data_IF_986022615005
#
_entry.id   IF_986022615005
#
_cell.length_a   1.000
_cell.length_b   1.000
_cell.length_c   1.000
_cell.angle_alpha   90.00
_cell.angle_beta   90.00
_cell.angle_gamma   90.00
#
_symmetry.space_group_name_H-M   'P 1'
#
loop_
_entity.id
_entity.type
_entity.pdbx_description
1 polymer ?
#
# COMPACT_ATOMS: atom_id res chain seq x y z
N UNK A 1 -29.83 3.07 23.79
CA UNK A 1 -28.64 3.58 23.63
C UNK A 1 -27.94 2.62 22.66
N UNK A 2 -27.71 2.73 21.44
CA UNK A 2 -27.15 2.21 20.27
C UNK A 2 -25.61 1.97 20.97
N UNK A 3 -25.53 0.67 20.90
CA UNK A 3 -23.91 0.27 20.82
C UNK A 3 -23.13 0.13 19.93
N UNK A 4 -22.57 1.51 19.50
CA UNK A 4 -21.81 1.94 19.05
C UNK A 4 -20.24 0.83 19.03
N UNK A 5 -20.27 0.11 18.25
CA UNK A 5 -19.38 -0.80 17.77
C UNK A 5 -17.81 -0.43 17.72
N UNK A 6 -17.20 0.17 18.56
CA UNK A 6 -15.94 0.72 18.23
C UNK A 6 -15.03 0.10 17.55
N UNK A 7 -14.28 0.77 16.20
CA UNK A 7 -13.37 -0.23 15.62
C UNK A 7 -12.23 -0.34 16.43
N UNK A 8 -11.41 -1.70 16.13
CA UNK A 8 -10.52 -2.17 16.77
C UNK A 8 -9.21 -1.08 16.31
N UNK A 9 -8.42 -0.98 17.91
CA UNK A 9 -7.18 0.10 17.66
C UNK A 9 -6.38 -0.11 16.80
N UNK A 10 -5.83 0.26 15.71
CA UNK A 10 -4.43 -0.43 15.44
C UNK A 10 -3.56 -0.55 16.22
N UNK A 11 -2.33 -1.37 16.30
CA UNK A 11 -0.85 -1.52 16.85
C UNK A 11 -0.50 -0.58 17.31
N UNK A 12 0.14 -0.28 18.56
CA UNK A 12 0.54 1.40 19.09
C UNK A 12 2.34 1.12 19.22
N UNK A 13 2.82 2.21 18.55
CA UNK A 13 4.11 1.99 19.00
C UNK A 13 4.64 1.58 20.07
N UNK A 14 4.05 2.01 20.78
CA UNK A 14 4.63 2.06 22.24
C UNK A 14 4.48 0.13 22.74
N UNK A 15 3.13 -0.44 22.09
CA UNK A 15 2.81 -1.88 22.51
C UNK A 15 4.49 -2.64 21.83
N UNK A 16 4.23 -2.16 20.20
CA UNK A 16 5.10 -2.70 19.71
C UNK A 16 6.45 -2.04 20.18
N UNK A 17 6.96 -1.10 20.66
CA UNK A 17 8.12 -1.19 21.30
C UNK A 17 8.33 -2.34 22.56
N UNK A 18 7.80 -1.96 23.18
CA UNK A 18 7.81 -2.89 24.97
C UNK A 18 7.85 -4.59 23.37
N UNK A 19 7.05 -4.96 23.04
CA UNK A 19 7.17 -6.58 22.53
C UNK A 19 8.63 -6.58 22.06
N UNK A 20 9.02 -5.78 20.95
CA UNK A 20 10.53 -6.29 20.10
C UNK A 20 11.39 -5.06 20.52
N UNK A 21 11.30 -3.77 21.42
CA UNK A 21 12.91 -3.25 21.75
C UNK A 21 13.64 -4.23 22.65
N UNK A 22 14.87 -4.23 22.47
CA UNK A 22 15.98 -5.09 23.12
C UNK A 22 15.54 -6.40 23.39
N UNK A 23 14.75 -6.85 22.70
CA UNK A 23 14.01 -8.27 22.98
C UNK A 23 14.20 -9.29 21.19
N UNK A 24 15.33 -9.58 20.79
CA UNK A 24 15.56 -10.31 20.02
C UNK A 24 15.12 -11.44 19.82
N UNK A 25 14.62 -12.23 20.59
CA UNK A 25 14.02 -13.45 20.52
C UNK A 25 12.84 -13.51 20.12
N UNK A 26 11.86 -12.31 20.27
CA UNK A 26 10.52 -11.92 19.58
C UNK A 26 10.90 -11.56 17.81
N UNK A 27 11.97 -10.65 17.93
CA UNK A 27 12.21 -10.95 16.30
C UNK A 27 12.51 -12.00 15.50
N UNK A 28 12.88 -12.57 16.22
CA UNK A 28 13.11 -13.90 15.05
C UNK A 28 12.39 -14.76 15.36
N UNK A 29 11.65 -15.52 16.40
CA UNK A 29 10.32 -15.60 16.05
C UNK A 29 9.07 -14.96 15.08
N UNK A 30 9.16 -13.64 14.68
CA UNK A 30 8.15 -12.71 13.62
C UNK A 30 9.04 -13.34 12.24
N UNK A 31 9.88 -12.95 12.11
CA UNK A 31 10.39 -13.45 10.86
C UNK A 31 10.32 -14.73 10.52
N UNK A 32 10.44 -15.65 11.68
CA UNK A 32 10.88 -17.17 11.39
C UNK A 32 9.30 -17.64 11.24
N UNK A 33 7.97 -17.16 12.08
CA UNK A 33 6.54 -17.81 12.00
C UNK A 33 6.49 -16.96 10.67
N UNK A 34 6.69 -16.24 9.87
CA UNK A 34 6.21 -15.69 9.05
C UNK A 34 7.03 -16.19 7.10
N UNK A 35 8.23 -16.64 7.68
CA UNK A 35 9.03 -17.25 6.61
C UNK A 35 8.25 -19.07 6.92
N UNK A 36 7.89 -19.39 7.53
CA UNK A 36 7.48 -20.92 8.21
C UNK A 36 5.96 -20.73 9.00
N UNK A 37 5.42 -20.40 8.42
CA UNK A 37 4.11 -20.52 9.07
C UNK A 37 3.34 -21.98 9.80
N UNK A 38 3.63 -23.07 9.28
CA UNK A 38 3.54 -24.01 9.37
C UNK A 38 4.63 -24.41 10.11
N UNK A 39 5.61 -24.18 10.53
CA UNK A 39 6.87 -24.52 11.37
C UNK A 39 7.73 -24.52 10.76
N UNK A 40 8.67 -24.75 11.12
CA UNK A 40 10.27 -25.13 10.00
C UNK A 40 10.55 -26.16 9.23
N UNK A 41 10.73 -26.25 7.98
CA UNK A 41 11.31 -27.39 7.10
C UNK A 41 12.13 -27.08 6.12
N UNK A 42 13.20 -27.78 6.60
CA UNK A 42 14.30 -28.09 5.36
C UNK A 42 14.40 -27.74 4.30
N UNK A 43 14.30 -27.33 3.38
CA UNK A 43 14.38 -27.03 1.67
C UNK A 43 15.41 -28.31 1.15
N UNK A 44 16.36 -28.99 1.99
CA UNK A 44 17.39 -29.94 1.57
C UNK A 44 17.24 -31.28 1.91
N UNK A 45 16.39 -31.40 3.12
CA UNK A 45 15.72 -32.81 3.79
C UNK A 45 14.89 -32.51 4.52
N UNK A 46 13.91 -32.26 4.56
CA UNK A 46 12.52 -32.37 4.87
C UNK A 46 12.17 -32.12 6.62
N UNK A 47 13.56 -32.38 7.21
CA UNK A 47 13.57 -32.04 8.56
C UNK A 47 13.05 -30.95 9.30
N UNK A 48 12.29 -31.37 10.52
CA UNK A 48 11.99 -30.35 10.82
C UNK A 48 12.62 -30.07 12.34
N UNK A 49 13.17 -29.86 13.27
CA UNK A 49 14.61 -29.83 13.75
C UNK A 49 15.14 -28.55 13.32
N UNK A 50 15.94 -27.50 14.54
CA UNK A 50 16.38 -26.74 14.04
C UNK A 50 17.35 -26.33 15.61
N UNK A 51 18.70 -25.71 14.91
CA UNK A 51 19.57 -24.92 15.88
C UNK A 51 19.27 -23.78 15.71
N UNK A 52 19.52 -22.51 16.49
CA UNK A 52 18.99 -21.07 16.41
C UNK A 52 21.02 -20.95 16.28
N UNK A 53 21.21 -20.48 15.08
CA UNK A 53 22.53 -19.99 15.34
C UNK A 53 22.67 -18.39 15.30
N UNK A 54 23.80 -17.65 16.19
CA UNK A 54 23.65 -16.23 15.77
C UNK A 54 25.33 -16.40 15.43
N UNK A 55 25.43 -15.58 13.92
CA UNK A 55 26.00 -15.24 13.22
C UNK A 55 26.75 -13.67 13.86
N UNK A 56 27.54 -13.53 14.63
CA UNK A 56 28.19 -12.10 14.34
C UNK A 56 29.72 -11.94 13.76
N UNK A 57 29.05 -11.11 12.55
CA UNK A 57 30.28 -10.67 11.65
C UNK A 57 30.92 -8.85 12.13
N UNK A 58 31.70 -8.97 11.04
CA UNK A 58 32.95 -6.98 11.53
C UNK A 58 31.79 -6.13 11.46
N UNK A 59 30.58 -6.09 10.44
CA UNK A 59 29.44 -5.45 10.36
C UNK A 59 27.84 -5.57 10.53
N UNK A 60 27.23 -6.63 11.04
CA UNK A 60 26.33 -7.33 11.47
C UNK A 60 26.32 -8.01 12.32
N UNK A 61 25.47 -8.47 13.17
CA UNK A 61 24.85 -9.65 13.41
C UNK A 61 23.80 -10.16 13.50
N UNK A 62 23.88 -11.60 12.15
CA UNK A 62 22.42 -11.94 12.00
C UNK A 62 22.03 -13.73 12.46
N UNK A 63 21.16 -13.53 12.48
CA UNK A 63 20.46 -15.43 13.04
C UNK A 63 19.60 -16.02 11.82
N UNK A 64 20.47 -17.25 11.83
CA UNK A 64 20.20 -18.54 10.83
C UNK A 64 19.36 -20.04 12.07
N UNK A 65 18.64 -20.13 11.39
CA UNK A 65 18.11 -21.57 11.71
C UNK A 65 19.39 -22.61 10.80
N UNK A 66 20.05 -23.44 11.80
CA UNK A 66 20.42 -24.71 11.30
C UNK A 66 19.94 -26.00 11.68
N UNK A 67 19.08 -27.00 10.00
CA UNK A 67 19.06 -27.93 9.69
C UNK A 67 19.91 -29.10 10.98
N UNK A 68 19.37 -29.49 12.05
CA UNK A 68 19.80 -30.86 12.81
C UNK A 68 19.95 -31.92 12.00
N UNK A 69 19.94 -32.41 10.91
CA UNK A 69 19.85 -33.38 9.91
C UNK A 69 20.96 -33.37 9.00
N UNK A 70 20.99 -32.51 8.32
CA UNK A 70 21.97 -31.87 7.18
C UNK A 70 22.87 -30.81 7.34
N UNK A 71 22.81 -29.88 8.43
CA UNK A 71 23.40 -29.20 8.64
C UNK A 71 23.72 -27.74 7.94
N UNK A 72 22.16 -27.81 6.95
CA UNK A 72 22.07 -26.68 6.09
C UNK A 72 21.57 -25.59 6.88
N UNK A 73 22.18 -24.42 6.47
CA UNK A 73 21.73 -23.25 7.22
C UNK A 73 20.17 -22.32 6.56
N UNK A 74 20.06 -22.06 6.66
CA UNK A 74 18.32 -21.28 6.42
C UNK A 74 18.68 -19.59 6.99
N UNK A 75 18.82 -18.46 6.37
CA UNK A 75 18.73 -17.46 6.67
C UNK A 75 17.20 -17.05 6.89
N UNK A 76 16.72 -15.73 8.06
CA UNK A 76 15.35 -15.51 8.31
C UNK A 76 14.53 -14.78 7.35
N UNK A 77 15.79 -13.82 6.02
CA UNK A 77 14.96 -13.35 5.21
C UNK A 77 15.74 -13.68 4.01
N UNK A 78 16.25 -14.76 3.86
CA UNK A 78 16.34 -15.10 2.20
C UNK A 78 15.62 -15.71 1.89
N UNK A 79 15.05 -15.61 0.62
CA UNK A 79 13.80 -16.12 -0.10
C UNK A 79 13.08 -14.93 0.06
N UNK A 80 12.93 -13.65 0.77
CA UNK A 80 12.24 -12.66 0.38
C UNK A 80 12.26 -11.18 -0.06
N UNK A 81 11.69 -10.56 0.08
CA UNK A 81 12.19 -8.89 -0.45
C UNK A 81 13.00 -8.60 0.46
N UNK A 82 13.45 -8.82 1.48
CA UNK A 82 14.28 -8.65 2.42
C UNK A 82 15.57 -9.49 2.21
N UNK A 83 15.80 -9.93 1.62
CA UNK A 83 17.16 -10.65 1.26
C UNK A 83 18.17 -9.96 1.06
N UNK A 84 19.14 -10.21 1.31
CA UNK A 84 20.54 -9.14 1.83
C UNK A 84 20.10 -8.08 2.51
N UNK A 85 19.23 -7.95 3.03
CA UNK A 85 19.29 -6.78 4.30
C UNK A 85 20.55 -6.51 4.89
N UNK A 86 21.16 -5.46 5.27
CA UNK A 86 21.85 -5.18 6.37
C UNK A 86 21.41 -5.02 7.45
N UNK A 87 20.01 -4.60 7.50
CA UNK A 87 19.14 -3.79 8.65
C UNK A 87 19.35 -5.64 10.34
N UNK A 88 19.96 -4.71 11.19
CA UNK A 88 19.35 -5.94 12.60
C UNK A 88 18.00 -5.92 12.38
N UNK A 89 17.38 -7.01 12.90
CA UNK A 89 16.02 -7.12 13.24
C UNK A 89 15.31 -6.26 13.19
N UNK A 90 15.32 -5.98 14.33
CA UNK A 90 14.32 -4.85 15.30
C UNK A 90 14.03 -3.28 14.60
N UNK A 91 15.50 -3.05 13.93
CA UNK A 91 15.18 -2.04 12.83
C UNK A 91 14.39 -2.19 11.76
N UNK A 92 14.83 -3.12 10.86
CA UNK A 92 13.87 -3.89 9.71
C UNK A 92 12.58 -4.02 10.17
N UNK A 93 12.13 -4.43 11.32
CA UNK A 93 10.94 -4.93 11.51
C UNK A 93 10.06 -3.46 12.01
N UNK A 94 10.66 -3.00 13.03
CA UNK A 94 10.28 -0.94 12.85
C UNK A 94 9.85 -0.58 12.22
N UNK A 95 10.71 -0.07 10.94
CA UNK A 95 10.54 0.57 9.52
C UNK A 95 9.61 -0.06 8.60
N UNK A 96 9.19 -1.51 8.67
CA UNK A 96 7.95 -2.03 8.39
C UNK A 96 6.66 -1.85 9.25
N UNK A 97 7.09 -1.67 10.36
CA UNK A 97 5.68 -1.80 11.23
C UNK A 97 5.31 0.31 11.14
N UNK A 98 6.18 1.17 10.94
CA UNK A 98 6.56 2.42 10.91
C UNK A 98 5.24 3.09 9.79
N UNK A 99 5.86 2.45 8.42
CA UNK A 99 5.37 2.02 7.20
C UNK A 99 4.07 1.77 7.21
N UNK A 100 3.76 0.52 7.60
CA UNK A 100 2.18 0.26 7.32
C UNK A 100 1.48 0.41 8.34
N UNK A 101 1.96 1.55 9.29
CA UNK A 101 0.93 2.13 10.24
C UNK A 101 0.46 3.47 10.27
N UNK A 102 1.23 3.98 9.45
CA UNK A 102 1.20 5.71 9.15
C UNK A 102 0.26 5.89 7.59
N UNK A 103 -0.62 6.03 8.40
CA UNK A 103 -2.20 6.62 7.22
C UNK A 103 -1.83 7.58 6.21
N UNK A 104 -1.22 8.55 6.02
CA UNK A 104 -0.68 9.59 5.72
C UNK A 104 1.14 9.19 4.97
N UNK A 105 1.12 8.20 5.17
CA UNK A 105 2.70 7.69 4.88
C UNK A 105 3.87 8.53 5.78
N UNK A 106 5.26 7.82 5.51
CA UNK A 106 6.24 8.46 6.12
C UNK A 106 7.40 8.71 5.18
N UNK A 107 8.63 9.98 5.22
CA UNK A 107 9.32 10.31 4.48
C UNK A 107 10.96 9.28 4.46
N UNK A 108 11.31 9.12 3.35
CA UNK A 108 12.42 8.66 3.38
C UNK A 108 13.57 9.39 4.95
N UNK A 109 13.32 10.20 4.56
CA UNK A 109 14.32 11.44 5.51
C UNK A 109 13.98 10.82 7.37
N UNK A 110 12.25 10.90 7.35
CA UNK A 110 12.01 10.59 8.71
C UNK A 110 12.27 9.21 9.17
N UNK A 111 12.31 8.04 8.22
CA UNK A 111 12.44 6.61 8.33
C UNK A 111 13.82 6.65 8.44
N UNK A 112 14.56 7.54 8.14
CA UNK A 112 16.40 7.72 8.12
C UNK A 112 16.94 7.86 9.39
N UNK A 113 16.03 9.09 9.97
CA UNK A 113 16.33 9.69 11.69
C UNK A 113 15.91 8.70 12.45
N UNK A 114 14.46 8.14 12.56
CA UNK A 114 14.03 6.88 13.19
C UNK A 114 14.75 6.00 13.34
N UNK A 115 15.17 5.17 12.19
CA UNK A 115 15.62 4.21 12.54
C UNK A 115 16.88 4.24 12.59
N UNK A 116 18.12 5.34 12.98
CA UNK A 116 19.78 5.58 12.37
C UNK A 116 19.80 4.75 11.82
N UNK A 117 19.66 5.26 10.08
CA UNK A 117 20.07 4.88 9.08
C UNK A 117 20.90 5.41 8.22
N UNK A 118 21.27 5.57 6.73
CA UNK A 118 21.83 6.38 6.22
C UNK A 118 20.42 6.31 5.11
N UNK A 119 20.21 7.43 4.39
CA UNK A 119 18.90 8.02 3.45
C UNK A 119 18.61 7.03 2.33
N UNK A 120 19.77 6.14 1.93
CA UNK A 120 19.88 4.77 0.99
C UNK A 120 19.22 4.16 1.30
N UNK A 121 19.77 3.45 2.31
CA UNK A 121 19.01 2.27 3.40
C UNK A 121 17.68 2.82 3.85
N UNK A 122 17.04 3.68 4.34
CA UNK A 122 15.42 4.20 5.02
C UNK A 122 14.26 4.56 3.48
N UNK A 123 15.14 4.50 2.17
CA UNK A 123 14.36 4.75 0.55
C UNK A 123 14.65 3.17 -0.16
N UNK A 124 15.39 2.56 0.32
CA UNK A 124 15.27 0.95 0.18
C UNK A 124 14.21 0.47 0.28
N UNK A 125 13.84 0.44 1.93
CA UNK A 125 13.07 0.14 2.58
C UNK A 125 11.80 0.49 2.63
N UNK A 126 11.34 1.48 2.20
CA UNK A 126 10.52 2.45 1.78
C UNK A 126 9.91 1.86 0.39
N UNK A 127 10.89 1.72 -0.92
CA UNK A 127 10.52 1.11 -1.74
C UNK A 127 10.11 -0.16 -1.55
N UNK A 128 11.28 -1.48 -0.95
CA UNK A 128 10.42 -2.31 -0.61
C UNK A 128 8.44 -2.22 0.00
N UNK A 129 8.94 -1.79 1.43
CA UNK A 129 7.32 -1.86 1.42
C UNK A 129 6.37 -1.15 0.65
N UNK A 130 6.62 -0.18 -0.12
CA UNK A 130 5.45 0.11 -1.55
C UNK A 130 5.35 -1.37 -2.17
N UNK A 131 6.31 -2.02 -2.73
CA UNK A 131 5.91 -3.31 -3.28
C UNK A 131 5.14 -4.07 -2.50
N UNK A 132 5.10 -4.32 -1.50
CA UNK A 132 4.31 -5.03 -0.33
C UNK A 132 3.04 -4.33 -0.70
N UNK A 133 2.67 -3.59 -0.67
CA UNK A 133 1.59 -3.07 -0.43
C UNK A 133 0.88 -3.00 -1.84
N UNK A 134 1.59 -2.83 -2.37
CA UNK A 134 1.09 -3.14 -4.16
C UNK A 134 0.60 -4.67 -4.59
N UNK A 135 1.69 -5.76 -4.36
CA UNK A 135 0.83 -7.09 -4.37
C UNK A 135 -0.07 -7.42 -3.39
N UNK A 136 -0.45 -6.58 -2.39
CA UNK A 136 -1.35 -7.03 -1.17
C UNK A 136 -2.99 -6.83 -2.01
N UNK A 137 -2.34 -5.84 -2.52
CA UNK A 137 -3.72 -5.04 -3.38
C UNK A 137 -3.85 -5.70 -5.05
N UNK A 138 -3.14 -5.97 -5.15
CA UNK A 138 -2.84 -6.26 -7.04
C UNK A 138 -4.43 -7.16 -7.64
N UNK A 139 -4.60 -8.05 -6.91
CA UNK A 139 -5.74 -8.84 -7.05
C UNK A 139 -7.20 -8.59 -6.56
N UNK A 140 -7.36 -7.45 -5.94
CA UNK A 140 -8.59 -6.67 -5.82
C UNK A 140 -9.07 -5.95 -6.49
N UNK A 141 -10.25 -6.32 -6.70
CA UNK A 141 -11.08 -5.66 -7.90
C UNK A 141 -12.38 -5.02 -6.47
N UNK A 142 -12.53 -3.85 -7.25
CA UNK A 142 -13.52 -2.92 -6.26
C UNK A 142 -14.98 -3.76 -6.83
N UNK A 143 -15.32 -3.79 -5.79
CA UNK A 143 -17.07 -4.81 -5.97
C UNK A 143 -18.29 -4.07 -5.05
N UNK A 144 -18.78 -2.69 -5.81
CA UNK A 144 -19.91 -2.09 -4.87
C UNK A 144 -20.78 -1.79 -6.15
N UNK A 145 -21.78 -1.15 -5.58
CA UNK A 145 -22.99 -0.91 -6.90
C UNK A 145 -23.02 0.77 -6.80
N UNK A 146 -22.36 1.09 -6.26
CA UNK A 146 -21.88 2.68 -6.54
C UNK A 146 -20.28 3.05 -6.81
N UNK A 147 -20.01 3.64 -7.74
CA UNK A 147 -18.59 3.91 -7.80
C UNK A 147 -18.54 5.71 -8.40
N UNK A 148 -17.58 6.33 -8.00
CA UNK A 148 -16.66 7.69 -8.20
C UNK A 148 -15.53 7.38 -8.99
N UNK A 149 -15.32 8.19 -10.02
CA UNK A 149 -13.95 8.49 -11.38
C UNK A 149 -13.66 9.51 -11.94
N UNK A 150 -12.86 9.62 -11.84
CA UNK A 150 -12.08 11.54 -12.47
C UNK A 150 -10.32 10.68 -12.75
N UNK A 151 -9.85 11.75 -13.51
CA UNK A 151 -8.84 11.93 -14.01
C UNK A 151 -8.27 13.24 -13.74
N UNK A 152 -7.31 13.16 -12.63
CA UNK A 152 -6.30 13.84 -12.31
C UNK A 152 -5.04 14.07 -12.75
N UNK A 153 -4.13 15.20 -12.79
CA UNK A 153 -3.16 15.48 -12.92
C UNK A 153 -2.23 15.27 -11.84
N UNK A 154 -0.87 14.68 -11.74
CA UNK A 154 0.33 14.58 -10.92
C UNK A 154 1.47 15.14 -11.40
N UNK A 155 2.41 16.32 -11.09
CA UNK A 155 3.18 16.76 -11.18
C UNK A 155 3.48 18.32 -11.24
N UNK A 156 4.76 18.89 -11.20
CA UNK A 156 5.07 20.66 -11.42
C UNK A 156 3.98 21.27 -13.03
N UNK A 157 3.42 22.29 -12.22
CA UNK A 157 2.93 23.13 -13.37
C UNK A 157 3.87 23.50 -14.32
N UNK A 158 3.68 23.02 -15.75
CA UNK A 158 4.76 23.98 -16.41
C UNK A 158 3.83 25.47 -16.84
N UNK A 159 4.90 26.22 -16.64
CA UNK A 159 4.55 28.17 -16.46
C UNK A 159 3.49 28.64 -17.79
N UNK A 160 4.04 27.76 -19.01
CA UNK A 160 3.48 27.63 -20.48
C UNK A 160 2.57 26.74 -20.97
N UNK A 161 2.42 25.37 -20.31
CA UNK A 161 1.54 24.51 -20.50
C UNK A 161 0.49 24.09 -19.59
N UNK A 162 -0.82 24.16 -19.75
CA UNK A 162 -2.25 23.77 -19.37
C UNK A 162 -2.89 22.76 -20.19
N UNK A 163 -3.10 22.10 -19.02
CA UNK A 163 -4.14 20.37 -19.50
C UNK A 163 -3.42 19.82 -20.26
N UNK A 164 -4.32 19.21 -20.86
CA UNK A 164 -3.41 17.85 -21.72
C UNK A 164 -1.96 17.91 -22.42
N UNK A 165 -1.96 19.12 -22.28
CA UNK A 165 -0.30 19.51 -23.27
C UNK A 165 0.52 19.67 -22.10
N UNK A 166 0.37 19.59 -20.82
CA UNK A 166 1.67 19.67 -19.40
C UNK A 166 2.56 18.44 -19.01
N UNK A 167 3.29 18.43 -18.68
CA UNK A 167 4.28 17.57 -18.13
C UNK A 167 4.16 16.46 -17.19
N UNK A 168 2.73 16.83 -16.73
CA UNK A 168 2.10 16.05 -15.46
C UNK A 168 1.54 14.58 -16.18
N UNK A 169 1.36 13.97 -15.25
CA UNK A 169 0.89 12.70 -15.42
C UNK A 169 -0.66 12.32 -15.08
N UNK A 170 -1.15 11.86 -15.49
CA UNK A 170 -2.45 11.76 -15.96
C UNK A 170 -3.03 10.59 -14.84
N UNK A 171 -3.51 10.44 -14.25
CA UNK A 171 -3.92 9.84 -13.34
C UNK A 171 -5.48 9.32 -12.68
N UNK A 172 -6.02 8.41 -13.38
CA UNK A 172 -7.46 7.53 -13.27
C UNK A 172 -7.71 7.21 -11.81
N UNK A 173 -8.30 8.11 -10.95
CA UNK A 173 -8.89 7.43 -9.44
C UNK A 173 -10.45 7.22 -9.58
N UNK A 174 -10.71 5.57 -9.18
CA UNK A 174 -11.91 4.99 -9.14
C UNK A 174 -11.76 4.50 -7.59
N UNK A 175 -12.72 4.96 -7.15
CA UNK A 175 -13.69 5.05 -5.91
C UNK A 175 -15.45 4.47 -5.58
N UNK A 176 -14.72 3.24 -4.92
CA UNK A 176 -15.99 2.31 -4.72
C UNK A 176 -16.63 3.00 -3.68
N UNK A 177 -17.92 3.35 -3.44
CA UNK A 177 -18.76 3.96 -2.13
C UNK A 177 -19.68 3.02 -2.04
N UNK A 178 -20.53 3.33 -0.40
CA UNK A 178 -21.19 2.63 -0.09
C UNK A 178 -22.58 3.35 0.38
N UNK A 179 -24.12 3.46 0.84
CA UNK A 179 -24.94 4.12 0.56
C UNK A 179 -25.36 5.14 0.33
N UNK A 180 -25.04 5.00 -0.93
CA UNK A 180 -25.58 5.87 -2.26
C UNK A 180 -24.59 6.76 -2.13
N UNK A 181 -23.13 6.66 -1.97
CA UNK A 181 -21.98 7.53 -2.44
C UNK A 181 -21.85 8.14 -1.09
N UNK A 182 -22.45 7.90 0.12
CA UNK A 182 -21.74 8.61 1.20
C UNK A 182 -20.74 8.07 2.47
N UNK A 183 -20.57 6.83 1.61
CA UNK A 183 -19.42 6.62 2.70
C UNK A 183 -18.13 5.52 1.38
N UNK A 184 -16.98 6.50 1.70
CA UNK A 184 -16.33 5.89 0.56
C UNK A 184 -15.12 4.60 1.23
N UNK A 185 -14.96 3.51 0.63
CA UNK A 185 -14.36 2.24 0.92
C UNK A 185 -13.04 1.82 0.62
N UNK A 186 -12.62 1.90 -1.23
CA UNK A 186 -11.82 1.58 -1.60
C UNK A 186 -11.31 2.37 -2.77
N UNK A 187 -10.31 2.51 -2.96
CA UNK A 187 -9.45 3.19 -4.55
C UNK A 187 -8.81 2.68 -4.94
N UNK A 188 -8.76 2.63 -6.50
CA UNK A 188 -7.84 2.41 -7.36
C UNK A 188 -7.14 3.53 -8.22
N UNK A 189 -6.11 3.68 -8.30
CA UNK A 189 -5.64 4.82 -9.21
C UNK A 189 -4.57 4.51 -10.24
N UNK A 190 -4.67 4.68 -10.92
CA UNK A 190 -3.89 4.43 -12.18
C UNK A 190 -3.34 4.97 -13.37
N UNK A 191 -1.93 4.87 -13.68
CA UNK A 191 -1.49 6.28 -14.44
C UNK A 191 -1.73 5.46 -15.97
N UNK A 192 -2.27 6.41 -16.51
CA UNK A 192 -3.20 6.80 -18.06
C UNK A 192 -1.68 7.29 -18.81
N UNK A 193 -1.99 7.14 -19.90
CA UNK A 193 -1.50 7.43 -21.16
C UNK A 193 -2.44 8.55 -22.14
N UNK A 194 -3.27 8.88 -22.23
CA UNK A 194 -4.60 8.90 -22.66
C UNK A 194 -5.77 9.19 -21.99
N UNK A 195 -6.52 10.16 -22.50
CA UNK A 195 -7.89 10.30 -22.04
C UNK A 195 -8.87 9.67 -23.15
N UNK A 196 -8.80 8.85 -23.75
CA UNK A 196 -9.45 7.74 -24.28
C UNK A 196 -10.33 6.84 -24.36
N UNK A 197 -11.91 7.35 -24.24
CA UNK A 197 -12.70 6.35 -23.91
C UNK A 197 -12.28 4.54 -23.56
N UNK A 198 -11.60 4.10 -24.65
CA UNK A 198 -10.72 2.69 -24.67
C UNK A 198 -9.86 2.48 -23.66
N UNK A 199 -8.67 3.31 -23.44
CA UNK A 199 -8.35 3.90 -22.01
C UNK A 199 -8.80 3.50 -20.98
N UNK A 200 -9.96 4.43 -20.79
CA UNK A 200 -10.53 4.85 -19.84
C UNK A 200 -11.43 3.55 -19.09
N UNK A 201 -12.31 3.03 -20.25
CA UNK A 201 -12.86 1.95 -20.29
C UNK A 201 -12.06 0.61 -19.68
N UNK A 202 -10.98 0.32 -20.64
CA UNK A 202 -9.56 -0.60 -19.86
C UNK A 202 -9.48 -0.86 -18.67
N UNK A 203 -9.22 0.27 -18.10
CA UNK A 203 -8.61 0.70 -17.01
C UNK A 203 -9.95 0.48 -15.82
N UNK A 204 -10.93 0.87 -16.09
CA UNK A 204 -11.77 0.63 -15.28
C UNK A 204 -12.72 -0.99 -15.19
N UNK A 205 -12.39 -1.85 -16.35
CA UNK A 205 -12.76 -3.23 -16.06
C UNK A 205 -12.18 -3.71 -15.55
N UNK A 206 -10.66 -3.51 -15.78
CA UNK A 206 -9.23 -4.04 -14.49
C UNK A 206 -9.55 -3.94 -13.27
N UNK A 207 -10.01 -2.72 -13.14
CA UNK A 207 -10.32 -2.42 -11.57
C UNK A 207 -11.68 -2.53 -10.51
N UNK A 208 -12.57 -3.20 -11.17
CA UNK A 208 -14.12 -2.80 -10.95
C UNK A 208 -14.84 -3.83 -11.33
N UNK A 209 -15.52 -4.89 -10.46
CA UNK A 209 -16.67 -5.32 -10.97
C UNK A 209 -18.08 -4.55 -11.48
N UNK A 210 -18.01 -4.62 -13.19
CA UNK A 210 -19.10 -4.16 -13.74
C UNK A 210 -20.67 -4.83 -13.69
N UNK A 211 -21.37 -4.11 -13.29
CA UNK A 211 -22.86 -4.45 -13.80
C UNK A 211 -23.92 -3.35 -14.11
N UNK A 212 -25.15 -3.69 -14.19
CA UNK A 212 -25.47 -3.13 -14.84
C UNK A 212 -26.92 -2.48 -13.89
N UNK A 213 -26.65 -3.43 -12.28
CA UNK A 213 -27.14 -2.58 -11.22
C UNK A 213 -26.21 -1.31 -10.71
N UNK A 214 -25.08 -1.39 -11.03
CA UNK A 214 -24.28 -0.59 -10.36
C UNK A 214 -24.00 0.64 -11.13
N UNK A 215 -24.24 1.71 -10.11
CA UNK A 215 -23.62 3.20 -10.98
C UNK A 215 -22.42 3.95 -10.72
N UNK A 216 -21.64 3.95 -12.14
CA UNK A 216 -20.72 4.77 -12.04
C UNK A 216 -20.84 6.51 -12.42
N UNK A 217 -20.56 7.71 -11.43
CA UNK A 217 -20.32 8.51 -11.34
C UNK A 217 -19.38 9.88 -11.42
N UNK A 218 -19.02 10.25 -12.65
CA UNK A 218 -18.02 10.99 -12.65
C UNK A 218 -18.50 12.46 -13.15
N UNK A 219 -17.63 13.34 -13.85
CA UNK A 219 -17.52 14.75 -13.76
C UNK A 219 -18.06 15.41 -15.26
N UNK A 220 -18.13 15.06 -16.13
CA UNK A 220 -18.67 15.45 -17.32
C UNK A 220 -17.74 14.98 -18.84
N UNK A 221 -16.89 14.10 -17.89
CA UNK A 221 -15.54 13.97 -18.73
C UNK A 221 -16.40 12.64 -20.01
N UNK A 222 -16.44 12.86 -21.43
CA UNK A 222 -17.10 12.54 -22.50
C UNK A 222 -16.82 10.97 -22.74
N UNK A 223 -15.28 10.69 -22.34
CA UNK A 223 -14.76 8.84 -22.66
C UNK A 223 -15.16 8.27 -21.80
N UNK A 224 -15.83 8.52 -20.36
CA UNK A 224 -16.57 7.59 -19.48
C UNK A 224 -17.95 7.24 -19.69
N UNK A 225 -18.96 7.85 -21.02
CA UNK A 225 -19.86 7.45 -21.62
C UNK A 225 -19.60 5.99 -22.20
N UNK A 226 -17.78 5.66 -22.46
CA UNK A 226 -17.97 4.43 -23.96
C UNK A 226 -18.55 2.93 -22.65
N UNK A 227 -18.77 3.19 -21.05
CA UNK A 227 -18.67 2.35 -20.38
C UNK A 227 -20.35 2.17 -19.66
N UNK A 228 -21.05 2.74 -20.97
CA UNK A 228 -22.57 2.64 -20.56
C UNK A 228 -23.11 1.65 -20.96
N UNK A 229 -22.63 0.85 -21.82
CA UNK A 229 -23.00 -0.85 -22.06
C UNK A 229 -22.87 -1.34 -21.04
N UNK A 230 -21.88 -1.15 -20.19
CA UNK A 230 -21.35 -2.79 -18.89
C UNK A 230 -22.18 -2.04 -17.67
N UNK A 231 -22.30 0.09 -17.40
CA UNK A 231 -22.55 -0.05 -16.43
C UNK A 231 -23.64 0.79 -16.76
N UNK A 232 -24.57 1.44 -15.28
CA UNK A 232 -25.33 2.65 -15.83
C UNK A 232 -24.75 4.31 -15.55
N UNK A 233 -23.89 4.74 -16.18
CA UNK A 233 -22.79 6.09 -16.25
C UNK A 233 -23.48 7.49 -16.12
N UNK A 234 -23.59 8.19 -14.48
CA UNK A 234 -24.04 9.36 -14.57
C UNK A 234 -22.82 10.13 -14.96
N UNK A 235 -22.87 10.51 -16.36
CA UNK A 235 -21.60 11.65 -16.44
C UNK A 235 -22.61 13.14 -16.58
N UNK A 236 -21.99 14.13 -15.79
CA UNK A 236 -22.48 15.38 -15.46
C UNK A 236 -21.28 16.41 -15.05
N UNK A 237 -21.75 17.53 -15.46
CA UNK A 237 -20.78 18.46 -14.97
C UNK A 237 -21.10 18.53 -13.23
N UNK A 238 -20.11 18.58 -12.42
CA UNK A 238 -20.72 18.81 -10.69
C UNK A 238 -20.90 20.48 -10.88
N UNK A 239 -21.57 20.80 -9.91
CA UNK A 239 -21.64 21.49 -9.11
C UNK A 239 -21.02 21.63 -7.88
N UNK A 240 -19.54 22.66 -7.75
CA UNK A 240 -19.15 22.64 -6.58
C UNK A 240 -19.36 23.33 -5.55
N UNK A 241 -20.50 24.45 -5.62
CA UNK A 241 -21.28 24.96 -4.72
C UNK A 241 -22.26 24.13 -3.24
N UNK A 242 -22.72 23.37 -4.03
CA UNK A 242 -22.67 22.15 -3.35
C UNK A 242 -22.20 21.30 -2.33
N UNK A 243 -22.41 21.63 -0.28
CA UNK A 243 -22.08 20.64 -0.13
C UNK A 243 -21.37 19.02 -0.05
N UNK A 244 -22.45 18.76 -0.63
CA UNK A 244 -22.31 17.29 -0.37
C UNK A 244 -22.59 16.84 -2.36
N UNK A 245 -21.89 17.75 -2.87
CA UNK A 245 -21.66 17.58 -4.44
C UNK A 245 -21.48 16.13 -4.89
N UNK A 246 -21.63 15.13 -6.34
CA UNK A 246 -21.24 14.07 -6.41
C UNK A 246 -19.49 14.11 -6.84
N UNK A 247 -19.06 13.19 -6.76
CA UNK A 247 -17.40 13.53 -6.28
C UNK A 247 -16.79 13.81 -4.94
N UNK A 248 -17.66 14.20 -4.03
CA UNK A 248 -16.76 14.96 -2.80
C UNK A 248 -15.98 14.01 -2.01
N UNK A 249 -15.54 12.70 -1.97
CA UNK A 249 -15.04 12.15 -1.42
C UNK A 249 -13.56 12.03 -2.05
N UNK A 250 -14.12 11.46 -3.53
CA UNK A 250 -13.14 11.62 -4.62
C UNK A 250 -12.09 12.24 -4.42
N UNK A 251 -12.80 13.71 -4.46
CA UNK A 251 -12.05 14.85 -4.28
C UNK A 251 -11.39 15.41 -3.33
N UNK A 252 -11.54 14.87 -2.01
CA UNK A 252 -10.72 14.80 -0.87
C UNK A 252 -10.03 13.97 -0.76
N UNK A 253 -10.12 12.54 -1.31
CA UNK A 253 -8.82 11.65 -1.55
C UNK A 253 -7.54 12.32 -2.52
N UNK A 254 -8.36 12.88 -3.86
CA UNK A 254 -6.96 13.53 -4.72
C UNK A 254 -6.77 14.57 -3.81
N UNK A 255 -7.39 15.19 -2.86
CA UNK A 255 -6.62 16.41 -2.51
C UNK A 255 -5.63 15.86 -1.47
N UNK A 256 -5.75 15.20 -0.91
CA UNK A 256 -5.03 14.41 0.28
C UNK A 256 -3.63 14.19 -0.53
N UNK A 257 -3.75 13.37 -2.04
CA UNK A 257 -2.88 12.51 -2.07
C UNK A 257 -1.94 13.69 -2.79
N UNK A 258 -2.32 15.07 -3.79
CA UNK A 258 -1.40 16.19 -3.80
C UNK A 258 -0.66 16.69 -2.51
N UNK A 259 -1.34 16.73 -1.27
CA UNK A 259 -0.91 17.40 -0.37
C UNK A 259 0.31 16.39 0.34
N UNK A 260 0.23 15.29 0.38
CA UNK A 260 0.83 14.28 0.58
C UNK A 260 2.39 14.28 0.03
N UNK A 261 2.22 14.62 -1.35
CA UNK A 261 3.15 14.66 -2.58
C UNK A 261 4.05 15.99 -2.25
N UNK A 262 3.68 16.75 -1.50
CA UNK A 262 4.28 18.06 -1.50
C UNK A 262 4.45 18.40 0.10
N UNK A 263 3.59 17.62 1.28
CA UNK A 263 3.86 17.86 2.74
C UNK A 263 4.79 16.90 3.21
N UNK A 264 4.49 15.76 2.79
CA UNK A 264 5.69 14.32 3.00
C UNK A 264 6.79 14.21 2.17
N UNK A 265 6.42 13.92 1.17
CA UNK A 265 7.59 13.28 0.10
C UNK A 265 8.10 14.17 -0.25
N UNK A 266 8.19 15.69 -0.56
CA UNK A 266 8.46 17.06 -1.18
C UNK A 266 8.81 16.28 -2.79
N UNK A 267 8.05 15.92 -3.43
CA UNK A 267 7.85 15.62 -5.09
C UNK A 267 8.32 13.76 -4.92
N UNK A 268 7.89 13.47 -6.42
CA UNK A 268 8.25 12.00 -6.48
C UNK A 268 8.48 11.74 -8.05
N UNK A 269 9.83 11.32 -7.76
CA UNK A 269 10.36 10.94 -9.36
C UNK A 269 9.54 10.07 -10.44
N UNK A 270 8.96 10.29 -11.51
CA UNK A 270 8.40 9.71 -12.77
C UNK A 270 8.20 8.12 -12.13
N UNK A 271 9.45 7.53 -12.38
CA UNK A 271 9.51 5.98 -12.31
C UNK A 271 8.67 5.43 -10.68
N UNK A 272 8.90 6.40 -9.92
CA UNK A 272 8.30 5.74 -8.15
C UNK A 272 6.84 6.00 -8.47
N UNK A 273 6.22 6.89 -9.19
CA UNK A 273 4.56 7.23 -9.25
C UNK A 273 3.66 5.91 -8.78
N UNK A 274 4.01 5.14 -9.83
CA UNK A 274 3.52 3.86 -9.65
C UNK A 274 3.56 3.17 -8.38
N UNK A 275 4.25 2.79 -7.73
CA UNK A 275 4.55 2.85 -6.45
C UNK A 275 4.20 3.35 -5.01
N UNK A 276 3.89 4.76 -5.34
CA UNK A 276 3.47 6.01 -4.57
C UNK A 276 2.06 5.84 -4.73
N UNK A 277 1.59 5.59 -6.14
CA UNK A 277 -0.29 5.50 -6.12
C UNK A 277 -0.24 4.37 -5.32
N UNK A 278 0.17 2.98 -5.42
CA UNK A 278 -0.34 2.01 -5.07
C UNK A 278 0.03 1.69 -2.99
N UNK A 279 0.79 2.71 -2.50
CA UNK A 279 0.61 2.98 -1.42
C UNK A 279 -0.07 4.34 -1.20
N UNK A 280 -0.83 4.65 -1.71
CA UNK A 280 -2.02 5.80 -1.58
C UNK A 280 -3.34 5.10 -1.37
N UNK A 281 -3.28 3.59 -2.66
CA UNK A 281 -4.44 3.09 -2.48
C UNK A 281 -4.77 1.76 -1.22
N UNK A 282 -3.59 1.61 -1.17
CA UNK A 282 -3.44 0.96 0.62
C UNK A 282 -3.94 1.84 1.76
N UNK A 283 -3.36 2.80 1.80
CA UNK A 283 -3.61 4.25 2.75
C UNK A 283 -5.05 4.57 2.61
N UNK A 284 -5.69 4.92 1.71
CA UNK A 284 -6.79 5.01 1.75
C UNK A 284 -7.96 4.29 1.38
N UNK A 285 -7.54 2.93 1.63
CA UNK A 285 -8.55 1.93 1.93
C UNK A 285 -8.09 1.30 3.12
N UNK A 286 -7.19 1.60 3.58
CA UNK A 286 -6.59 0.64 5.29
C UNK A 286 -6.59 2.01 6.50
N UNK A 287 -6.84 3.14 6.19
CA UNK A 287 -7.03 4.29 6.83
C UNK A 287 -8.42 4.23 7.67
N UNK A 288 -9.31 3.29 7.28
CA UNK A 288 -10.72 2.89 7.73
C UNK A 288 -10.81 1.51 8.23
N UNK A 289 -9.81 0.45 7.77
CA UNK A 289 -9.88 -0.61 8.34
C UNK A 289 -8.93 -0.74 9.19
N UNK A 290 -8.93 -1.30 10.63
CA UNK A 290 -7.67 -1.71 11.94
C UNK A 290 -7.06 -2.93 11.15
N UNK A 291 -5.75 -1.55 11.29
CA UNK A 291 -4.85 -2.72 10.96
C UNK A 291 -4.27 -3.35 12.15
N UNK A 292 -4.65 -4.76 12.30
CA UNK A 292 -4.35 -5.69 13.61
C UNK A 292 -2.66 -5.67 12.77
N UNK A 293 -1.64 -6.31 14.12
CA UNK A 293 -0.69 -7.46 13.86
C UNK A 293 -0.30 -8.67 13.18
N UNK A 294 -1.75 -8.86 13.05
CA UNK A 294 -1.79 -10.12 12.13
C UNK A 294 -2.67 -10.00 10.44
N UNK A 295 -2.78 -8.60 10.28
CA UNK A 295 -2.52 -8.15 8.92
C UNK A 295 -1.40 -7.44 8.42
N UNK A 296 -0.61 -7.08 9.56
CA UNK A 296 1.12 -6.43 8.83
C UNK A 296 1.59 -8.39 9.06
N UNK A 297 1.24 -9.27 9.51
CA UNK A 297 2.00 -10.85 9.52
C UNK A 297 1.37 -11.13 8.30
N UNK A 298 0.06 -11.20 7.52
CA UNK A 298 -0.26 -11.79 6.71
C UNK A 298 0.47 -10.85 5.09
N UNK A 299 0.27 -9.74 5.36
CA UNK A 299 1.07 -8.93 4.47
C UNK A 299 2.11 -9.28 4.21
N UNK A 300 3.20 -9.84 5.52
CA UNK A 300 4.50 -10.07 5.06
C UNK A 300 4.36 -11.55 4.67
N UNK A 301 3.23 -12.29 5.12
CA UNK A 301 2.95 -13.69 4.40
C UNK A 301 2.86 -13.95 2.92
N UNK A 302 2.47 -12.98 1.99
CA UNK A 302 2.45 -12.67 0.68
C UNK A 302 3.65 -12.51 0.12
N UNK A 303 5.12 -12.68 0.97
CA UNK A 303 6.42 -13.01 0.95
C UNK A 303 7.00 -14.13 0.44
N UNK A 304 5.85 -15.55 0.70
CA UNK A 304 6.26 -16.62 0.17
C UNK A 304 5.75 -17.38 -0.65
N UNK A 305 4.42 -16.69 -1.79
CA UNK A 305 4.10 -17.48 -2.84
C UNK A 305 4.89 -16.29 -4.27
#
# INVERSE_FOLDING_TARGET
MSNKVLKPKKASLYQFTQKYSNNIDNCIEFFKFVKWPDGFSCDRCGCHKYYLVKRVGKTKTSYVLECSSCHKQHSLLSGTIFQSCKLDLYKLLLGIFLFFNKNKGISAVDLCSILDVNYKTALLLESKCRILMSLSNSDKLLNSLFYEADVFNIGAKSKNKAGRASEQKPVLGILSTDKENNYPRFIKLRLINDYTGLSLKKNIEQCCVLSHAALLNTDGEKGFNTLGAEIQVKNEKISYEEKNHRLLWLNIIIGNIKNNITGIYHGIAKREMPLFLNEQEYSGTTSRKSTSQTEISLLIQLLFT
#
